data_IF_391787440743
#
_entry.id   IF_391787440743
#
_cell.length_a   1.000
_cell.length_b   1.000
_cell.length_c   1.000
_cell.angle_alpha   90.00
_cell.angle_beta   90.00
_cell.angle_gamma   90.00
#
_symmetry.space_group_name_H-M   'P 1'
#
loop_
_entity.id
_entity.type
_entity.pdbx_description
1 polymer ?
#
# COMPACT_ATOMS: atom_id res chain seq x y z
N UNK A 1 -13.09 25.65 1.19
CA UNK A 1 -12.19 25.21 -0.10
C UNK A 1 -11.58 23.29 0.73
N UNK A 2 -11.91 22.51 -0.12
CA UNK A 2 -12.40 21.24 0.02
C UNK A 2 -10.73 20.88 0.05
N UNK A 3 -9.29 20.30 0.66
CA UNK A 3 -8.38 19.57 0.90
C UNK A 3 -8.32 18.47 0.58
N UNK A 4 -7.96 17.73 -0.39
CA UNK A 4 -7.77 17.04 -1.33
C UNK A 4 -6.57 16.33 -0.98
N UNK A 5 -4.92 17.06 -0.06
CA UNK A 5 -4.23 16.10 0.48
C UNK A 5 -4.72 15.43 1.83
N UNK A 6 -4.90 15.81 2.69
CA UNK A 6 -5.56 15.62 3.87
C UNK A 6 -7.13 14.37 3.79
N UNK A 7 -8.30 14.76 2.97
CA UNK A 7 -9.12 14.22 2.53
C UNK A 7 -9.56 12.59 2.91
N UNK A 8 -10.05 12.21 3.48
CA UNK A 8 -10.01 10.82 4.29
C UNK A 8 -11.06 10.05 2.85
N UNK A 9 -10.07 8.96 2.27
CA UNK A 9 -10.59 8.34 1.13
C UNK A 9 -10.51 6.72 0.65
N UNK A 10 -10.91 5.99 0.53
CA UNK A 10 -10.71 4.58 0.40
C UNK A 10 -9.26 4.24 -0.55
N UNK A 11 -8.20 4.28 -0.42
CA UNK A 11 -7.19 3.76 -0.86
C UNK A 11 -7.33 2.74 -2.00
N UNK A 12 -7.68 1.54 -1.90
CA UNK A 12 -8.21 0.19 -2.37
C UNK A 12 -6.79 -0.76 -2.55
N UNK A 13 -6.69 -0.80 -3.82
CA UNK A 13 -5.43 -1.63 -3.98
C UNK A 13 -3.86 -0.81 -3.72
N UNK A 14 -4.04 0.19 -3.45
CA UNK A 14 -2.58 0.75 -3.08
C UNK A 14 -2.66 0.35 -1.50
N UNK A 15 -3.57 -0.29 -0.74
CA UNK A 15 -3.24 -0.29 0.81
C UNK A 15 -2.91 -1.84 0.52
N UNK A 16 -2.93 -2.61 -0.31
CA UNK A 16 -1.98 -3.85 -0.42
C UNK A 16 -0.52 -3.73 -0.49
N UNK A 17 0.11 -2.64 0.03
CA UNK A 17 1.32 -2.19 0.46
C UNK A 17 1.24 -3.27 1.91
N UNK A 18 0.72 -2.75 3.17
CA UNK A 18 0.84 -3.20 4.26
C UNK A 18 0.50 -4.71 4.21
N UNK A 19 -0.21 -5.43 3.55
CA UNK A 19 -0.37 -6.35 4.03
C UNK A 19 0.52 -7.52 3.19
N UNK A 20 1.30 -7.11 1.81
CA UNK A 20 2.68 -7.68 1.89
C UNK A 20 3.55 -7.68 2.65
N UNK A 21 3.96 -6.47 3.27
CA UNK A 21 5.01 -5.93 3.47
C UNK A 21 4.81 -6.49 5.14
N UNK A 22 3.89 -6.90 5.52
CA UNK A 22 3.32 -7.80 6.82
C UNK A 22 3.89 -9.23 6.54
N UNK A 23 3.53 -9.59 5.53
CA UNK A 23 3.81 -11.34 4.93
C UNK A 23 5.32 -11.44 4.55
N UNK A 24 6.05 -10.28 4.22
CA UNK A 24 7.91 -10.46 4.06
C UNK A 24 8.16 -10.11 5.59
N UNK A 25 7.49 -9.43 6.19
CA UNK A 25 7.76 -9.49 7.86
C UNK A 25 7.72 -11.05 8.66
N UNK A 26 6.72 -11.55 8.28
CA UNK A 26 6.62 -12.93 8.68
C UNK A 26 7.45 -14.20 8.13
N UNK A 27 8.37 -13.46 7.45
CA UNK A 27 8.94 -14.68 6.35
C UNK A 27 8.65 -14.80 4.92
N UNK A 28 7.75 -14.50 3.99
CA UNK A 28 7.57 -14.86 3.05
C UNK A 28 8.22 -14.20 2.30
N UNK A 29 8.79 -14.37 0.74
CA UNK A 29 9.52 -14.13 -0.10
C UNK A 29 8.75 -13.89 -1.41
N UNK A 30 9.23 -12.88 -2.63
CA UNK A 30 8.33 -12.70 -3.66
C UNK A 30 8.25 -13.48 -4.40
N UNK A 31 8.97 -15.09 -4.71
CA UNK A 31 8.62 -16.31 -5.46
C UNK A 31 7.80 -17.17 -4.58
N UNK A 32 7.27 -17.05 -3.61
CA UNK A 32 6.49 -17.26 -2.76
C UNK A 32 5.34 -17.44 -3.62
N UNK A 33 3.95 -18.42 -3.77
CA UNK A 33 2.95 -19.00 -4.26
C UNK A 33 1.66 -18.99 -4.00
N UNK A 34 0.87 -18.32 -4.38
CA UNK A 34 -0.69 -18.85 -3.58
C UNK A 34 -1.75 -18.95 -4.70
N UNK A 35 -2.56 -19.81 -4.79
CA UNK A 35 -3.72 -19.79 -5.34
C UNK A 35 -4.54 -19.00 -5.40
N UNK A 36 -4.91 -18.57 -6.73
CA UNK A 36 -6.19 -17.54 -7.37
C UNK A 36 -7.18 -18.24 -7.67
N UNK A 37 -7.98 -18.83 -6.60
CA UNK A 37 -9.52 -19.37 -6.78
C UNK A 37 -10.25 -18.68 -5.85
N UNK A 38 -11.25 -19.04 -5.97
CA UNK A 38 -12.75 -18.75 -5.02
C UNK A 38 -12.35 -18.37 -3.32
N UNK A 39 -13.14 -17.87 -2.77
CA UNK A 39 -12.90 -18.00 -1.47
C UNK A 39 -14.16 -16.83 -0.73
N UNK A 40 -14.77 -17.53 0.01
CA UNK A 40 -15.90 -16.92 1.31
C UNK A 40 -15.62 -16.94 2.55
N UNK A 41 -16.33 -15.76 2.96
CA UNK A 41 -15.96 -15.86 4.40
C UNK A 41 -17.28 -15.05 5.03
N UNK A 42 -17.28 -15.84 6.49
CA UNK A 42 -18.51 -15.09 7.19
C UNK A 42 -17.82 -13.91 7.47
N UNK A 43 -18.86 -12.62 7.41
CA UNK A 43 -18.02 -11.63 8.15
C UNK A 43 -19.45 -11.04 9.04
N UNK A 44 -19.60 -10.16 10.44
CA UNK A 44 -20.96 -9.93 11.11
C UNK A 44 -20.73 -8.40 10.23
N UNK A 45 -22.14 -8.26 9.66
CA UNK A 45 -22.43 -6.40 9.30
C UNK A 45 -22.46 -6.02 11.05
N UNK A 46 -21.83 -5.07 10.53
CA UNK A 46 -21.28 -4.14 11.58
C UNK A 46 -22.60 -2.97 12.49
N UNK A 47 -23.59 -2.84 11.17
CA UNK A 47 -25.10 -2.38 11.84
C UNK A 47 -25.88 -3.38 12.74
N UNK A 48 -25.78 -4.53 11.90
CA UNK A 48 -27.21 -5.60 12.82
C UNK A 48 -26.45 -7.15 13.42
N UNK A 49 -25.19 -6.90 13.44
CA UNK A 49 -24.49 -7.98 14.20
C UNK A 49 -24.78 -9.70 12.93
N UNK A 50 -25.62 -9.20 12.08
CA UNK A 50 -26.02 -10.48 11.10
C UNK A 50 -24.50 -10.90 10.39
N UNK A 51 -24.58 -12.20 10.49
CA UNK A 51 -23.33 -12.76 9.55
C UNK A 51 -23.62 -13.05 8.10
N UNK A 52 -22.92 -12.23 7.38
CA UNK A 52 -23.20 -12.24 5.99
C UNK A 52 -21.97 -12.76 4.73
N UNK A 53 -22.05 -14.11 4.30
CA UNK A 53 -20.99 -14.24 3.62
C UNK A 53 -20.82 -13.39 2.28
N UNK A 54 -19.33 -12.81 2.54
CA UNK A 54 -18.14 -11.79 1.73
C UNK A 54 -17.42 -13.18 0.82
N UNK A 55 -17.28 -12.43 -0.44
CA UNK A 55 -16.97 -13.14 -1.51
C UNK A 55 -16.08 -12.25 -2.17
N UNK A 56 -14.81 -12.08 -2.15
CA UNK A 56 -13.95 -10.78 -2.42
C UNK A 56 -13.99 -11.61 -4.08
N UNK A 57 -14.08 -10.85 -5.24
CA UNK A 57 -13.58 -10.49 -6.61
C UNK A 57 -12.48 -10.03 -7.06
N UNK A 58 -11.60 -11.16 -7.74
CA UNK A 58 -10.88 -9.75 -8.72
C UNK A 58 -11.41 -8.83 -9.66
N UNK A 59 -10.82 -8.02 -10.29
CA UNK A 59 -10.92 -6.91 -10.97
C UNK A 59 -12.24 -7.18 -12.07
N UNK A 60 -11.62 -8.14 -13.19
CA UNK A 60 -12.17 -9.01 -13.83
C UNK A 60 -13.31 -9.60 -13.94
N UNK A 61 -13.41 -9.86 -12.48
CA UNK A 61 -14.43 -11.24 -11.74
C UNK A 61 -13.92 -12.34 -12.04
N UNK A 62 -13.53 -12.91 -12.23
CA UNK A 62 -12.73 -14.26 -12.57
C UNK A 62 -11.62 -14.83 -11.59
N UNK A 63 -11.61 -15.76 -11.50
CA UNK A 63 -10.18 -16.65 -10.77
C UNK A 63 -9.51 -17.41 -11.42
N UNK A 64 -8.32 -17.07 -11.92
CA UNK A 64 -7.67 -17.96 -12.86
C UNK A 64 -7.24 -19.89 -12.25
N UNK A 65 -7.86 -19.82 -11.05
CA UNK A 65 -7.25 -21.05 -10.61
C UNK A 65 -6.06 -21.39 -10.07
N UNK A 66 -4.76 -20.63 -10.86
CA UNK A 66 -3.69 -20.80 -11.10
C UNK A 66 -3.03 -20.46 -9.67
N UNK A 67 -1.70 -21.42 -9.21
CA UNK A 67 -0.44 -20.98 -8.31
C UNK A 67 0.41 -20.00 -9.08
N UNK A 68 0.08 -18.46 -8.84
CA UNK A 68 1.51 -17.58 -8.87
C UNK A 68 1.91 -16.93 -7.73
N UNK A 69 3.29 -16.31 -7.69
CA UNK A 69 4.19 -15.86 -6.73
C UNK A 69 3.43 -14.62 -6.48
N UNK A 70 3.61 -14.17 -5.08
CA UNK A 70 3.19 -13.12 -4.59
C UNK A 70 3.62 -11.75 -5.33
N UNK A 71 4.77 -11.70 -5.69
CA UNK A 71 5.21 -10.44 -7.05
C UNK A 71 4.13 -10.42 -8.11
N UNK A 72 3.70 -11.26 -8.81
CA UNK A 72 3.06 -11.47 -10.00
C UNK A 72 1.33 -11.18 -9.41
N UNK A 73 1.16 -11.89 -7.72
CA UNK A 73 -0.25 -11.53 -7.85
C UNK A 73 0.10 -9.12 -6.91
N UNK A 74 1.32 -9.16 -6.83
CA UNK A 74 0.88 -7.87 -6.15
C UNK A 74 0.94 -6.99 -7.60
N UNK A 75 2.09 -7.59 -8.88
CA UNK A 75 2.00 -6.55 -9.53
C UNK A 75 0.68 -6.67 -10.69
N UNK A 76 -0.25 -7.67 -10.79
CA UNK A 76 -1.56 -7.96 -11.34
C UNK A 76 -2.70 -7.18 -10.28
N UNK A 77 -1.89 -6.89 -9.11
CA UNK A 77 -3.51 -6.20 -7.85
C UNK A 77 -4.36 -8.22 -7.58
N UNK A 78 -4.24 -8.55 -7.60
CA UNK A 78 -4.80 -9.84 -7.47
C UNK A 78 -5.22 -9.88 -6.36
N UNK A 79 -7.20 -9.33 -5.71
CA UNK A 79 -7.62 -9.34 -4.94
C UNK A 79 -7.89 -10.42 -3.87
N UNK A 80 -8.00 -11.82 -4.22
CA UNK A 80 -7.95 -13.49 -3.56
C UNK A 80 -6.80 -13.36 -3.15
N UNK A 81 -5.19 -13.18 -3.70
CA UNK A 81 -4.02 -13.09 -2.93
C UNK A 81 -4.22 -12.45 -2.21
N UNK A 82 -4.05 -11.23 -1.93
CA UNK A 82 -4.37 -10.19 -0.84
C UNK A 82 -5.52 -10.68 0.31
N UNK A 83 -6.25 -11.12 0.15
CA UNK A 83 -7.53 -11.37 1.30
C UNK A 83 -6.62 -12.78 1.68
N UNK A 84 -6.20 -13.64 0.90
CA UNK A 84 -5.48 -14.56 1.64
C UNK A 84 -4.45 -14.59 1.97
N UNK A 85 -3.82 -13.94 1.95
CA UNK A 85 -2.45 -13.24 3.13
C UNK A 85 -3.08 -12.53 4.15
N UNK A 86 -4.34 -11.63 4.07
CA UNK A 86 -4.54 -10.84 5.42
C UNK A 86 -5.06 -12.00 6.25
N UNK A 87 -5.79 -13.11 6.10
CA UNK A 87 -6.27 -14.23 6.59
C UNK A 87 -5.11 -15.02 6.77
N UNK A 88 -4.03 -15.09 6.40
CA UNK A 88 -2.34 -15.85 6.88
C UNK A 88 -2.11 -14.90 7.70
N UNK A 89 -1.88 -13.58 7.51
CA UNK A 89 -0.67 -12.52 8.63
C UNK A 89 -1.42 -12.18 9.93
N UNK A 90 -3.03 -12.19 9.55
CA UNK A 90 -3.71 -11.95 10.78
C UNK A 90 -3.98 -10.29 10.12
N UNK A 91 -4.99 -9.50 10.12
CA UNK A 91 -5.85 -8.16 9.95
C UNK A 91 -5.05 -7.62 11.30
N UNK A 92 -4.84 -7.89 12.28
CA UNK A 92 -4.06 -7.12 13.33
C UNK A 92 -2.70 -6.58 13.24
N UNK A 93 -2.36 -7.21 12.83
CA UNK A 93 -0.53 -7.51 12.27
C UNK A 93 -0.46 -6.54 11.63
N UNK A 94 -1.18 -6.39 10.13
CA UNK A 94 -1.45 -5.47 9.12
C UNK A 94 -1.61 -4.19 9.62
N UNK A 95 -2.82 -3.89 10.49
CA UNK A 95 -3.08 -2.82 11.03
C UNK A 95 -1.59 -2.11 11.99
N UNK A 96 -1.23 -3.33 12.52
CA UNK A 96 -0.05 -2.72 13.13
C UNK A 96 1.16 -2.12 12.38
N UNK A 97 1.74 -2.98 11.59
CA UNK A 97 2.53 -2.72 10.17
C UNK A 97 2.25 -1.27 9.72
N UNK A 98 0.80 -1.00 9.02
CA UNK A 98 0.39 0.23 8.72
C UNK A 98 0.54 1.44 9.40
N UNK A 99 0.23 1.28 10.56
CA UNK A 99 0.28 2.09 11.73
C UNK A 99 2.28 3.12 12.01
N UNK A 100 3.03 1.27 11.99
CA UNK A 100 4.17 2.20 11.81
C UNK A 100 4.53 2.49 10.78
N UNK A 101 4.36 2.38 9.57
CA UNK A 101 4.52 2.87 8.46
C UNK A 101 3.95 4.27 8.31
N UNK A 102 2.97 4.71 9.24
CA UNK A 102 2.51 6.36 9.33
C UNK A 102 1.26 6.16 9.10
N UNK A 103 0.42 5.27 8.65
CA UNK A 103 -1.19 5.94 8.92
C UNK A 103 -1.58 5.53 10.31
N UNK A 104 -2.18 6.83 10.47
CA UNK A 104 -2.82 7.52 11.84
C UNK A 104 -4.25 7.72 11.68
N UNK A 105 -4.81 6.90 10.81
CA UNK A 105 -6.31 7.18 9.87
C UNK A 105 -6.95 5.43 10.65
N UNK A 106 -8.26 5.89 11.34
CA UNK A 106 -8.79 4.50 11.98
C UNK A 106 -8.75 3.73 10.88
N UNK A 107 -8.25 2.05 11.02
CA UNK A 107 -8.34 0.90 10.39
C UNK A 107 -9.20 0.30 10.47
N UNK A 108 -10.16 -0.74 10.17
CA UNK A 108 -10.74 -1.35 10.82
C UNK A 108 -10.58 -2.72 10.45
N UNK A 109 -10.43 -3.79 11.68
CA UNK A 109 -10.36 -4.95 12.14
C UNK A 109 -11.18 -5.72 11.43
N UNK A 110 -11.48 -6.01 9.79
CA UNK A 110 -12.11 -6.58 9.12
C UNK A 110 -11.14 -7.30 7.86
N UNK A 111 -11.66 -8.49 7.39
CA UNK A 111 -10.80 -9.48 6.26
C UNK A 111 -10.90 -8.62 4.85
N UNK A 112 -11.74 -7.07 4.70
CA UNK A 112 -11.86 -6.59 3.70
C UNK A 112 -10.86 -5.23 3.35
N UNK A 113 -10.35 -5.13 4.69
CA UNK A 113 -9.17 -4.26 4.68
C UNK A 113 -7.77 -4.77 4.06
N UNK A 114 -7.49 -5.76 3.84
CA UNK A 114 -6.61 -6.31 2.71
C UNK A 114 -7.01 -5.93 1.65
N UNK A 115 -8.10 -5.35 1.29
CA UNK A 115 -8.21 -4.85 -0.64
C UNK A 115 -8.59 -3.41 -0.06
N UNK A 116 -8.14 -2.51 1.05
CA UNK A 116 -7.69 -1.06 1.25
C UNK A 116 -9.69 -0.43 1.34
N UNK A 117 -10.22 -1.17 2.28
CA UNK A 117 -11.94 -0.63 3.03
C UNK A 117 -11.95 0.49 3.80
N UNK A 118 -11.02 0.41 4.72
CA UNK A 118 -10.66 1.51 5.64
C UNK A 118 -10.14 3.02 4.69
N UNK A 119 -10.66 3.97 5.35
CA UNK A 119 -10.62 4.98 4.60
C UNK A 119 -8.99 6.03 5.32
N UNK A 120 -8.20 6.48 4.16
CA UNK A 120 -6.92 6.84 4.24
C UNK A 120 -6.55 8.67 3.99
N UNK A 121 -5.94 8.71 3.95
CA UNK A 121 -5.93 10.63 3.75
C UNK A 121 -4.44 10.38 2.59
N UNK A 122 -4.10 10.87 1.40
CA UNK A 122 -3.08 10.85 0.67
C UNK A 122 -1.53 11.06 1.54
N UNK A 123 -1.71 12.03 2.23
CA UNK A 123 -0.92 12.15 2.62
C UNK A 123 0.26 11.12 3.82
N UNK A 124 -0.47 10.74 4.59
CA UNK A 124 -0.28 9.23 5.19
C UNK A 124 0.29 8.08 4.20
N UNK A 125 -0.79 7.98 2.92
CA UNK A 125 -0.43 7.07 2.37
C UNK A 125 1.52 6.99 1.30
N UNK A 126 1.36 8.32 0.77
CA UNK A 126 2.83 8.81 0.29
C UNK A 126 3.42 8.66 1.44
N UNK A 127 3.46 9.20 2.57
CA UNK A 127 4.85 8.48 3.64
C UNK A 127 5.12 7.36 4.13
N UNK A 128 3.88 6.43 3.72
CA UNK A 128 3.80 5.06 4.06
C UNK A 128 4.42 4.09 2.81
N UNK A 129 4.50 4.80 1.77
CA UNK A 129 5.23 4.39 1.02
C UNK A 129 6.63 4.91 0.63
N UNK A 130 6.87 6.01 1.21
CA UNK A 130 8.22 6.53 1.62
C UNK A 130 9.10 5.68 2.55
N UNK A 131 8.71 4.70 3.37
CA UNK A 131 9.08 3.80 4.56
C UNK A 131 9.84 2.74 3.67
N UNK A 132 9.09 2.43 2.28
CA UNK A 132 9.67 1.29 1.80
C UNK A 132 10.81 2.12 0.90
N UNK A 133 10.82 3.20 0.50
CA UNK A 133 11.65 3.88 -0.83
C UNK A 133 12.76 4.09 0.28
N UNK A 134 12.66 4.05 1.34
CA UNK A 134 14.10 5.02 2.78
C UNK A 134 14.24 3.43 2.97
N UNK A 135 14.36 2.40 2.91
CA UNK A 135 14.78 0.97 3.22
C UNK A 135 14.27 0.78 4.75
N UNK A 136 13.09 0.86 4.49
CA UNK A 136 11.89 0.26 5.48
C UNK A 136 12.17 1.32 7.07
N UNK A 137 13.11 2.88 6.82
CA UNK A 137 12.80 3.67 7.81
C UNK A 137 12.07 4.90 7.39
N UNK A 138 10.60 4.91 8.52
CA UNK A 138 10.31 5.58 8.70
C UNK A 138 10.45 7.28 9.25
N UNK A 139 10.12 8.37 8.41
CA UNK A 139 10.40 9.65 9.06
C UNK A 139 8.91 10.30 8.80
N UNK A 140 8.25 11.24 9.76
CA UNK A 140 7.60 11.88 9.49
C UNK A 140 7.62 13.11 8.65
N UNK A 141 6.45 13.30 8.12
CA UNK A 141 6.58 14.45 7.01
C UNK A 141 7.03 15.52 7.44
N UNK A 142 7.96 16.47 6.86
CA UNK A 142 8.23 17.63 7.21
C UNK A 142 8.43 18.98 6.26
N UNK A 143 7.26 19.84 6.19
CA UNK A 143 7.41 20.71 5.24
C UNK A 143 8.59 21.89 5.43
N UNK A 144 8.30 22.27 6.60
CA UNK A 144 9.96 23.14 7.31
C UNK A 144 11.17 23.11 7.70
N UNK A 145 11.79 22.86 7.13
CA UNK A 145 13.41 22.24 7.69
C UNK A 145 13.75 23.01 8.74
N UNK A 146 14.08 24.36 8.23
CA UNK A 146 14.48 25.04 9.25
C UNK A 146 14.41 26.77 9.08
N UNK A 147 14.26 27.09 9.76
CA UNK A 147 14.12 28.84 10.18
C UNK A 147 15.09 29.48 10.53
N UNK A 148 15.70 30.85 9.98
CA UNK A 148 16.56 31.01 10.75
C UNK A 148 16.23 33.05 10.59
N UNK A 149 16.69 33.58 11.99
CA UNK A 149 16.20 35.32 11.75
C UNK A 149 17.28 36.26 10.68
N UNK A 150 17.27 37.09 10.88
CA UNK A 150 17.86 38.07 9.95
C UNK A 150 19.32 38.27 10.52
N UNK A 151 19.82 37.59 11.94
CA UNK A 151 21.44 37.38 11.62
C UNK A 151 21.65 36.19 11.30
N UNK A 152 20.90 35.49 10.81
CA UNK A 152 21.29 34.10 10.68
C UNK A 152 21.71 32.90 11.83
N UNK A 153 20.99 33.15 12.67
CA UNK A 153 20.76 32.40 14.23
C UNK A 153 19.44 31.11 14.03
N UNK A 154 19.50 30.56 13.90
CA UNK A 154 18.66 29.36 13.83
C UNK A 154 17.79 29.16 14.72
N UNK A 155 16.32 29.57 14.37
CA UNK A 155 15.06 29.51 15.58
C UNK A 155 14.60 28.75 15.80
N UNK A 156 14.60 27.42 14.40
CA UNK A 156 13.72 26.56 14.87
C UNK A 156 14.46 25.45 13.85
N UNK A 157 14.65 24.88 14.33
CA UNK A 157 15.35 23.22 13.59
C UNK A 157 14.57 22.09 13.54
N UNK A 158 13.65 21.12 12.19
CA UNK A 158 12.90 20.32 12.66
C UNK A 158 13.77 18.91 13.06
N UNK A 159 12.58 18.45 13.74
CA UNK A 159 13.23 17.03 15.14
C UNK A 159 13.77 16.06 13.82
N UNK A 160 14.78 15.14 13.75
CA UNK A 160 15.21 13.95 12.97
C UNK A 160 14.36 12.74 13.87
N UNK A 161 13.53 12.29 13.25
CA UNK A 161 12.12 11.16 13.63
C UNK A 161 12.25 10.00 12.71
N UNK A 162 13.93 9.41 12.52
CA UNK A 162 14.19 8.18 11.66
C UNK A 162 13.64 7.21 13.15
N UNK A 163 13.31 6.21 12.52
CA UNK A 163 12.51 4.95 13.02
C UNK A 163 12.63 3.72 12.03
N UNK A 164 13.41 3.02 12.32
CA UNK A 164 13.33 1.80 11.24
C UNK A 164 12.36 0.82 11.88
N UNK A 165 10.78 0.63 11.07
CA UNK A 165 10.05 -0.06 11.08
C UNK A 165 9.78 -1.39 10.45
N UNK A 166 10.11 -1.60 9.20
CA UNK A 166 10.56 -2.05 8.55
C UNK A 166 11.89 -2.96 8.67
N UNK A 167 12.03 -4.57 8.70
CA UNK A 167 13.47 -5.02 8.66
C UNK A 167 14.10 -4.43 6.80
N UNK A 168 15.03 -4.33 6.65
CA UNK A 168 15.80 -3.80 5.65
C UNK A 168 15.43 -4.81 4.35
N UNK A 169 15.61 -6.24 4.59
CA UNK A 169 15.08 -7.36 3.81
C UNK A 169 13.34 -6.93 3.47
N UNK A 170 13.00 -6.75 4.06
CA UNK A 170 11.52 -6.30 3.90
C UNK A 170 11.25 -5.44 2.68
N UNK A 171 11.95 -3.98 3.28
CA UNK A 171 11.69 -3.00 2.50
C UNK A 171 12.14 -3.33 1.15
N UNK A 172 13.55 -4.14 0.51
CA UNK A 172 14.25 -4.29 -0.32
C UNK A 172 12.92 -5.46 -1.45
N UNK A 173 12.43 -6.07 -0.44
CA UNK A 173 11.56 -7.17 -1.37
C UNK A 173 10.26 -6.34 -1.92
N UNK A 174 9.62 -5.24 -0.80
CA UNK A 174 8.41 -4.60 -1.63
C UNK A 174 9.22 -3.73 -2.36
N UNK A 175 9.90 -3.01 -2.57
CA UNK A 175 10.55 -2.04 -3.80
C UNK A 175 10.73 -3.45 -5.01
N UNK A 176 11.10 -4.42 -4.65
CA UNK A 176 10.87 -5.60 -6.50
C UNK A 176 9.56 -5.86 -6.13
N UNK A 177 8.96 -5.39 -5.52
CA UNK A 177 7.09 -6.10 -5.91
C UNK A 177 6.47 -5.04 -6.46
N UNK A 178 6.79 -3.78 -5.95
CA UNK A 178 6.33 -2.54 -6.64
C UNK A 178 7.48 -2.50 -8.23
N UNK A 179 8.27 -2.51 -8.19
CA UNK A 179 8.52 -2.29 -9.33
C UNK A 179 8.47 -3.35 -10.14
N UNK A 180 7.80 -4.79 -9.49
CA UNK A 180 6.88 -5.49 -10.46
C UNK A 180 5.20 -4.72 -11.26
N UNK A 181 5.18 -4.40 -10.45
CA UNK A 181 3.85 -3.56 -11.48
C UNK A 181 3.88 -2.66 -12.38
N UNK A 182 5.17 -2.52 -12.76
CA UNK A 182 5.95 -1.80 -14.33
C UNK A 182 5.98 -2.98 -15.28
N UNK A 183 6.77 -4.02 -14.53
CA UNK A 183 7.59 -4.83 -15.48
C UNK A 183 6.89 -6.73 -15.88
N UNK A 184 6.35 -6.90 -14.40
CA UNK A 184 5.73 -7.81 -14.63
C UNK A 184 4.61 -8.41 -15.69
N UNK A 185 4.37 -8.99 -16.06
CA UNK A 185 3.31 -9.54 -17.25
C UNK A 185 1.77 -9.30 -16.79
N UNK A 186 0.86 -8.39 -17.54
CA UNK A 186 0.01 -8.20 -16.63
C UNK A 186 0.00 -7.22 -15.33
N UNK A 187 1.06 -6.71 -15.02
CA UNK A 187 1.01 -5.64 -14.42
C UNK A 187 0.51 -4.50 -14.62
N UNK A 188 -0.48 -3.52 -13.37
CA UNK A 188 -1.40 -2.87 -13.66
C UNK A 188 -0.73 -1.62 -14.30
N UNK A 189 0.39 -1.33 -13.75
CA UNK A 189 1.17 0.14 -14.72
C UNK A 189 1.61 0.44 -15.74
N UNK A 190 1.82 -1.07 -15.90
CA UNK A 190 2.72 -1.44 -17.61
C UNK A 190 2.54 -0.26 -18.21
N UNK A 191 1.32 0.34 -18.47
CA UNK A 191 0.78 1.34 -19.40
C UNK A 191 1.64 2.60 -19.32
N UNK A 192 2.50 2.82 -18.18
CA UNK A 192 3.33 4.04 -17.50
C UNK A 192 4.64 3.97 -18.46
N UNK A 193 5.08 2.60 -18.89
CA UNK A 193 6.26 2.62 -19.17
C UNK A 193 6.88 3.40 -20.72
N UNK A 194 5.70 4.15 -21.52
CA UNK A 194 5.72 4.80 -22.11
C UNK A 194 6.41 6.41 -21.92
N UNK A 195 6.41 6.93 -20.77
CA UNK A 195 6.26 8.43 -20.13
C UNK A 195 7.46 7.76 -19.09
N UNK A 196 8.25 6.78 -18.38
CA UNK A 196 9.11 7.07 -17.19
C UNK A 196 10.08 6.41 -18.43
N UNK A 197 11.12 7.13 -17.83
CA UNK A 197 12.51 7.13 -18.27
C UNK A 197 12.93 5.97 -18.16
N UNK A 198 13.76 5.18 -19.23
CA UNK A 198 14.18 3.53 -19.09
C UNK A 198 15.30 3.35 -18.00
N UNK A 199 16.11 4.58 -18.41
CA UNK A 199 17.11 4.42 -16.96
C UNK A 199 16.84 4.16 -15.28
N UNK A 200 15.73 4.73 -15.15
CA UNK A 200 15.69 5.02 -14.13
C UNK A 200 14.42 3.50 -13.33
N UNK A 201 14.86 3.54 -11.68
CA UNK A 201 14.59 2.14 -10.93
C UNK A 201 13.04 2.89 -10.50
N UNK A 202 11.82 2.78 -11.55
CA UNK A 202 10.71 3.65 -11.10
C UNK A 202 9.76 1.88 -10.49
N UNK A 203 9.07 2.02 -8.81
CA UNK A 203 8.13 0.92 -8.71
C UNK A 203 6.30 1.45 -9.02
N UNK A 204 5.60 1.17 -9.20
CA UNK A 204 4.15 1.93 -9.34
C UNK A 204 2.88 0.91 -8.65
N UNK A 205 2.32 1.09 -8.07
CA UNK A 205 0.48 0.29 -7.68
C UNK A 205 -0.37 1.23 -7.62
N UNK A 206 -1.35 0.79 -8.48
CA UNK A 206 -2.57 1.60 -9.24
C UNK A 206 -3.98 1.57 -7.78
N UNK A 207 -4.23 1.65 -7.40
CA UNK A 207 -5.49 1.41 -6.52
C UNK A 207 -6.83 1.69 -7.09
N UNK A 208 -7.59 1.25 -7.05
CA UNK A 208 -9.31 1.91 -7.41
C UNK A 208 -10.37 1.47 -6.12
N UNK A 209 -11.43 2.07 -5.35
CA UNK A 209 -12.25 1.99 -4.73
C UNK A 209 -13.35 1.18 -5.32
N UNK A 210 -14.40 0.85 -4.15
CA UNK A 210 -15.69 0.65 -4.71
C UNK A 210 -16.20 1.39 -5.87
N UNK A 211 -17.05 1.18 -6.69
CA UNK A 211 -17.88 1.65 -7.87
C UNK A 211 -17.17 2.66 -8.72
N UNK A 212 -15.59 2.37 -8.91
CA UNK A 212 -14.52 3.36 -9.56
C UNK A 212 -15.10 4.83 -9.05
N UNK A 213 -15.30 4.92 -7.52
CA UNK A 213 -15.34 6.49 -7.16
C UNK A 213 -13.98 7.06 -6.67
N UNK A 214 -12.89 6.55 -6.95
CA UNK A 214 -11.32 6.77 -6.73
C UNK A 214 -10.50 5.95 -7.17
N UNK A 215 -9.73 6.73 -8.21
CA UNK A 215 -9.08 5.98 -8.48
C UNK A 215 -7.21 6.72 -7.90
N UNK A 216 -6.27 5.84 -7.46
CA UNK A 216 -5.22 6.01 -6.99
C UNK A 216 -3.92 5.72 -7.41
N UNK A 217 -3.03 6.51 -7.31
CA UNK A 217 -1.56 5.79 -8.24
C UNK A 217 -0.30 6.26 -7.05
N UNK A 218 0.33 5.05 -6.79
CA UNK A 218 1.32 5.65 -5.94
C UNK A 218 2.53 5.06 -7.19
N UNK A 219 3.80 5.78 -7.50
CA UNK A 219 5.06 5.90 -8.12
C UNK A 219 6.04 6.03 -6.86
N UNK A 220 6.81 5.24 -7.26
CA UNK A 220 8.14 5.07 -5.92
C UNK A 220 9.70 5.27 -6.80
N UNK A 221 10.41 5.93 -6.70
CA UNK A 221 11.62 5.56 -7.33
C UNK A 221 12.57 5.96 -5.83
N UNK A 222 13.99 5.79 -5.84
CA UNK A 222 15.12 5.67 -4.98
C UNK A 222 14.91 7.22 -4.37
N UNK A 223 14.35 8.12 -5.01
CA UNK A 223 14.80 9.53 -4.68
C UNK A 223 13.58 10.51 -4.34
N UNK A 224 12.22 9.97 -5.08
CA UNK A 224 11.29 10.32 -5.24
C UNK A 224 9.95 9.62 -5.09
N UNK A 225 9.21 10.08 -3.64
CA UNK A 225 7.49 8.98 -4.24
C UNK A 225 6.62 10.30 -4.58
N UNK A 226 5.49 9.62 -5.02
CA UNK A 226 4.36 10.20 -5.62
C UNK A 226 3.09 10.34 -5.56
N UNK A 227 2.16 10.63 -5.22
CA UNK A 227 1.21 9.93 -4.74
C UNK A 227 -0.15 10.92 -5.65
N UNK A 228 -1.27 9.72 -6.57
CA UNK A 228 -1.96 11.12 -6.73
C UNK A 228 -3.25 10.36 -6.79
N UNK A 229 -4.44 11.09 -6.46
CA UNK A 229 -5.60 10.83 -6.33
C UNK A 229 -6.31 11.84 -7.30
N UNK A 230 -7.41 10.66 -7.73
CA UNK A 230 -8.80 11.16 -8.67
C UNK A 230 -10.31 10.87 -7.74
N UNK A 231 -11.01 11.91 -7.37
CA UNK A 231 -12.34 11.29 -6.96
C UNK A 231 -12.61 12.38 -6.58
#
# INVERSE_FOLDING_TARGET
>A
KYDKVTAQRQPGSTFKLFVYSEAMNQGLAPCDKRRDEFISMQVPDKKTGIIRTWIPRNANGNYSGDSITLKAGFARSVNTIAVRLGQEMGIKNIIRTAQEMGIKSPLENEPSLALGSSDVNLLELVNAYCTVANDGEHCDPVVVTKIVDQRGNEVYVAPHTNKQVLPYQTAFFMQQLLKGGLTEPGGTSRSLNQYIFKDTDWGGKTGTSNNHSDAWFMAVSPKLVVGAWVG
#
